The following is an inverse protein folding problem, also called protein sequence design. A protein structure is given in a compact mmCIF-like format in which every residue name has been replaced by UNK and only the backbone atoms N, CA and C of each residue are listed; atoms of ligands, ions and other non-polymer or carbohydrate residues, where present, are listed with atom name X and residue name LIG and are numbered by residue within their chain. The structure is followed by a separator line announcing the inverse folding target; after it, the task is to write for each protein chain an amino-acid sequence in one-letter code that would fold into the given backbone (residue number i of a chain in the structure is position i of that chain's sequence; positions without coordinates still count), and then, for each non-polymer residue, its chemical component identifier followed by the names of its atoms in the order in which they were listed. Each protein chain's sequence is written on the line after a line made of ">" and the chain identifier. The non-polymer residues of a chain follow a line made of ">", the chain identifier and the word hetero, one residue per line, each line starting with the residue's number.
data_IF_510948917831
#
_entry.id   IF_510948917831
#
_cell.length_a   1.000
_cell.length_b   1.000
_cell.length_c   1.000
_cell.angle_alpha   90.00
_cell.angle_beta   90.00
_cell.angle_gamma   90.00
#
_symmetry.space_group_name_H-M   'P 1'
#
loop_
_entity.id
_entity.type
_entity.pdbx_description
1 polymer ?
#
# COMPACT_ATOMS: atom_id res chain seq x y z
N UNK A 1 -4.07 -22.41 -22.49
CA UNK A 1 -4.87 -22.01 -23.96
C UNK A 1 -3.56 -22.58 -24.23
N UNK A 2 -3.83 -22.96 -25.79
CA UNK A 2 -2.51 -23.57 -26.31
C UNK A 2 -2.65 -22.50 -27.58
N UNK A 3 -1.89 -21.19 -28.00
CA UNK A 3 -1.56 -20.36 -29.14
C UNK A 3 -0.98 -20.80 -30.01
N UNK A 4 -0.62 -22.00 -29.95
CA UNK A 4 0.92 -22.16 -30.92
C UNK A 4 0.60 -22.25 -32.42
N UNK A 5 0.79 -21.30 -32.93
CA UNK A 5 0.71 -21.25 -34.65
C UNK A 5 -0.22 -20.13 -34.69
N UNK A 6 -0.95 -19.59 -33.39
CA UNK A 6 -2.07 -18.30 -34.13
C UNK A 6 -0.84 -17.38 -34.03
N UNK A 7 -1.34 -16.13 -35.19
CA UNK A 7 -0.41 -14.86 -35.25
C UNK A 7 -1.99 -14.39 -34.84
N UNK A 8 -2.05 -13.57 -33.65
CA UNK A 8 -2.71 -12.66 -33.13
C UNK A 8 -3.13 -11.56 -34.45
N UNK A 9 -2.20 -10.64 -34.89
CA UNK A 9 -2.39 -9.77 -36.14
C UNK A 9 -3.32 -10.21 -37.47
N UNK A 10 -3.44 -11.43 -37.38
CA UNK A 10 -4.18 -12.39 -38.35
C UNK A 10 -5.71 -11.91 -38.03
N UNK A 11 -6.23 -11.81 -36.74
CA UNK A 11 -6.96 -11.84 -36.48
C UNK A 11 -7.78 -10.12 -36.52
N UNK A 12 -6.74 -9.27 -36.16
CA UNK A 12 -6.58 -8.25 -36.59
C UNK A 12 -7.35 -7.81 -38.10
N UNK A 13 -6.45 -8.48 -39.04
CA UNK A 13 -6.80 -8.54 -40.85
C UNK A 13 -7.87 -8.76 -40.95
N UNK A 14 -8.37 -9.86 -40.24
CA UNK A 14 -9.77 -10.90 -40.34
C UNK A 14 -10.81 -9.45 -40.32
N UNK A 15 -10.81 -8.71 -38.67
CA UNK A 15 -11.90 -7.77 -38.42
C UNK A 15 -11.83 -6.29 -39.54
N UNK A 16 -11.00 -6.14 -40.03
CA UNK A 16 -10.26 -4.74 -40.88
C UNK A 16 -11.02 -5.11 -42.88
N UNK A 17 -11.00 -6.49 -43.17
CA UNK A 17 -11.10 -7.08 -44.02
C UNK A 17 -12.90 -7.54 -43.85
N UNK A 18 -13.29 -7.71 -42.87
CA UNK A 18 -14.82 -7.48 -42.18
C UNK A 18 -15.62 -6.59 -42.11
N UNK A 19 -14.77 -5.08 -41.67
CA UNK A 19 -15.04 -3.83 -42.06
C UNK A 19 -15.66 -3.30 -43.50
N UNK A 20 -14.25 -3.48 -43.99
CA UNK A 20 -14.02 -3.01 -45.32
C UNK A 20 -14.20 -3.40 -46.72
N UNK A 21 -14.55 -4.65 -46.40
CA UNK A 21 -15.02 -5.77 -47.46
C UNK A 21 -13.85 -5.01 -48.77
N UNK A 22 -12.81 -4.76 -48.36
CA UNK A 22 -11.74 -4.51 -49.37
C UNK A 22 -10.68 -4.64 -49.34
N UNK A 23 -9.72 -5.05 -49.78
CA UNK A 23 -8.40 -5.63 -49.15
C UNK A 23 -7.54 -4.57 -49.33
N UNK A 24 -7.63 -3.32 -50.18
CA UNK A 24 -7.23 -2.52 -50.16
C UNK A 24 -6.94 -1.00 -48.97
N UNK A 25 -8.34 -1.39 -48.90
CA UNK A 25 -8.94 -0.44 -47.60
C UNK A 25 -8.51 -0.73 -46.30
N UNK A 26 -8.43 -2.66 -46.11
CA UNK A 26 -8.65 -3.10 -44.73
C UNK A 26 -6.96 -2.86 -45.04
N UNK A 27 -5.91 -3.40 -45.61
CA UNK A 27 -4.65 -3.00 -45.46
C UNK A 27 -4.10 -1.42 -45.17
N UNK A 28 -4.77 -0.59 -45.89
CA UNK A 28 -4.92 1.23 -44.95
C UNK A 28 -5.12 1.27 -43.90
N UNK A 29 -6.06 0.72 -42.91
CA UNK A 29 -7.07 0.42 -42.33
C UNK A 29 -5.51 -0.04 -40.76
N UNK A 30 -5.55 -1.12 -41.12
CA UNK A 30 -4.39 -1.68 -40.25
C UNK A 30 -2.95 -1.62 -40.33
N UNK A 31 -2.86 -0.55 -41.36
CA UNK A 31 -1.01 0.38 -41.76
C UNK A 31 -0.24 -1.06 -42.37
N UNK A 32 -0.91 -1.57 -43.12
CA UNK A 32 0.20 -2.73 -43.91
C UNK A 32 -0.03 -2.45 -45.42
N UNK A 33 0.67 -3.26 -46.07
CA UNK A 33 0.56 -3.20 -47.77
C UNK A 33 -0.51 -4.17 -48.35
N UNK A 34 -1.03 -3.67 -49.21
CA UNK A 34 -2.14 -4.68 -50.01
C UNK A 34 -1.60 -6.25 -49.98
N UNK A 35 0.17 -6.18 -50.51
CA UNK A 35 -0.26 -7.92 -50.68
C UNK A 35 -0.10 -8.26 -49.27
N UNK A 36 0.57 -7.33 -48.26
CA UNK A 36 0.43 -8.05 -47.47
C UNK A 36 -0.71 -8.80 -46.30
N UNK A 37 -1.88 -7.37 -46.85
CA UNK A 37 -3.21 -8.25 -46.28
C UNK A 37 -3.36 -9.49 -47.25
N UNK A 38 -3.24 -9.56 -48.45
CA UNK A 38 -3.27 -10.62 -49.11
C UNK A 38 -2.62 -12.07 -48.99
N UNK A 39 -1.26 -11.95 -48.03
CA UNK A 39 -1.14 -13.06 -47.87
C UNK A 39 -1.44 -13.56 -46.22
N UNK A 40 -2.02 -11.98 -45.49
CA UNK A 40 -2.88 -12.33 -44.15
C UNK A 40 -4.28 -13.31 -44.33
N UNK A 41 -4.53 -12.96 -45.57
CA UNK A 41 -6.07 -13.54 -46.29
C UNK A 41 -5.77 -14.74 -46.29
N UNK A 42 -5.01 -15.27 -47.19
CA UNK A 42 -4.35 -16.56 -47.47
C UNK A 42 -4.33 -17.43 -45.98
N UNK A 43 -3.28 -16.71 -45.10
CA UNK A 43 -3.30 -17.76 -44.00
C UNK A 43 -4.16 -17.71 -43.36
N UNK A 44 -5.36 -16.52 -42.79
CA UNK A 44 -6.43 -16.82 -42.15
C UNK A 44 -7.47 -17.79 -42.75
N UNK A 45 -7.53 -18.09 -44.16
CA UNK A 45 -8.39 -19.28 -45.37
C UNK A 45 -7.35 -21.06 -44.36
N UNK A 46 -6.39 -20.87 -44.14
CA UNK A 46 -5.71 -21.76 -43.73
C UNK A 46 -6.06 -22.11 -42.46
N UNK A 47 -6.29 -21.26 -41.48
CA UNK A 47 -6.24 -21.79 -39.93
C UNK A 47 -7.69 -21.60 -39.70
N UNK A 48 -8.76 -21.08 -40.54
CA UNK A 48 -9.90 -21.54 -40.39
C UNK A 48 -10.80 -22.63 -41.19
N UNK A 49 -9.92 -22.88 -42.09
CA UNK A 49 -10.58 -24.03 -43.06
C UNK A 49 -11.60 -23.35 -43.90
N UNK A 50 -11.95 -22.44 -44.25
CA UNK A 50 -12.72 -21.64 -45.12
C UNK A 50 -12.43 -20.81 -45.85
N UNK A 51 -12.66 -20.24 -46.92
CA UNK A 51 -12.77 -18.98 -47.96
C UNK A 51 -12.72 -17.84 -47.30
N UNK A 52 -13.28 -17.50 -45.86
CA UNK A 52 -13.60 -16.34 -45.70
C UNK A 52 -14.49 -15.46 -46.22
N UNK A 53 -13.91 -14.92 -47.47
CA UNK A 53 -14.58 -14.02 -48.78
C UNK A 53 -14.31 -14.27 -49.82
N UNK A 54 -15.30 -14.15 -50.93
CA UNK A 54 -15.54 -14.39 -52.35
C UNK A 54 -15.25 -13.13 -52.80
N UNK A 55 -14.87 -13.27 -53.85
CA UNK A 55 -14.72 -12.31 -54.76
C UNK A 55 -16.64 -11.53 -55.29
N UNK A 56 -16.94 -10.66 -55.24
CA UNK A 56 -18.52 -9.88 -55.53
C UNK A 56 -17.67 -9.04 -56.25
N UNK A 57 -19.00 -8.51 -57.11
CA UNK A 57 -19.48 -7.32 -58.24
C UNK A 57 -18.69 -6.36 -57.00
N UNK A 58 -19.12 -5.64 -55.88
CA UNK A 58 -18.90 -4.64 -55.00
C UNK A 58 -17.95 -5.05 -53.96
N UNK A 59 -16.83 -6.00 -54.18
CA UNK A 59 -16.09 -5.96 -53.27
C UNK A 59 -15.87 -7.43 -52.53
N UNK A 60 -15.23 -7.50 -51.31
CA UNK A 60 -15.57 -9.10 -51.00
C UNK A 60 -16.63 -9.22 -50.43
N UNK A 61 -17.32 -10.58 -50.43
CA UNK A 61 -18.50 -10.99 -49.64
C UNK A 61 -18.02 -11.96 -49.13
N UNK A 62 -18.47 -12.07 -46.82
CA UNK A 62 -17.95 -12.79 -45.87
C UNK A 62 -18.82 -13.96 -46.35
N UNK A 63 -18.41 -15.22 -46.17
CA UNK A 63 -18.86 -16.46 -45.93
C UNK A 63 -20.24 -16.72 -44.88
N UNK A 64 -20.86 -17.53 -44.55
CA UNK A 64 -21.19 -17.94 -43.27
C UNK A 64 -20.40 -17.66 -42.47
N UNK A 65 -19.39 -18.98 -42.36
CA UNK A 65 -18.21 -19.31 -41.30
C UNK A 65 -17.72 -18.22 -40.81
N UNK A 66 -17.23 -16.49 -41.96
CA UNK A 66 -16.94 -15.31 -41.81
C UNK A 66 -18.03 -14.39 -40.67
N UNK A 67 -19.22 -14.45 -41.19
CA UNK A 67 -20.30 -14.07 -40.38
C UNK A 67 -19.97 -14.36 -38.88
N UNK A 68 -20.38 -15.73 -38.92
CA UNK A 68 -20.22 -16.11 -37.16
C UNK A 68 -19.18 -16.12 -36.60
N UNK A 69 -18.02 -15.74 -37.13
CA UNK A 69 -16.69 -15.53 -36.56
C UNK A 69 -16.36 -14.03 -35.84
N UNK A 70 -17.27 -12.89 -37.12
CA UNK A 70 -16.83 -11.56 -37.06
C UNK A 70 -17.35 -10.91 -35.46
N UNK A 71 -18.61 -11.55 -34.75
CA UNK A 71 -18.49 -10.92 -33.35
C UNK A 71 -17.88 -11.20 -32.39
N UNK A 72 -17.81 -12.35 -31.80
CA UNK A 72 -16.98 -13.22 -31.01
C UNK A 72 -15.30 -12.61 -31.12
N UNK A 73 -14.68 -12.32 -32.70
CA UNK A 73 -13.58 -11.83 -32.68
C UNK A 73 -13.44 -10.19 -32.52
N UNK A 74 -14.12 -9.95 -32.77
CA UNK A 74 -14.17 -8.40 -32.61
C UNK A 74 -14.63 -8.02 -31.36
N UNK A 75 -15.15 -8.74 -30.26
CA UNK A 75 -15.46 -8.87 -28.69
C UNK A 75 -13.89 -9.00 -28.43
N UNK A 76 -13.41 -10.34 -28.87
CA UNK A 76 -12.00 -10.42 -28.25
C UNK A 76 -10.78 -9.71 -28.76
N UNK A 77 -10.86 -8.98 -29.73
CA UNK A 77 -9.65 -7.66 -29.67
C UNK A 77 -10.01 -6.44 -29.37
N UNK A 78 -11.51 -6.43 -29.18
CA UNK A 78 -11.54 -4.81 -28.34
C UNK A 78 -11.21 -5.25 -27.12
N UNK A 79 -11.68 -6.08 -25.83
CA UNK A 79 -11.14 -6.60 -24.64
C UNK A 79 -9.19 -6.44 -24.62
N UNK A 80 -8.98 -7.40 -25.73
CA UNK A 80 -7.52 -7.05 -25.44
C UNK A 80 -6.95 -5.87 -25.70
N UNK A 81 -7.41 -4.70 -26.72
CA UNK A 81 -7.18 -3.55 -26.84
C UNK A 81 -7.25 -2.61 -25.93
N UNK A 82 -8.56 -2.82 -25.03
CA UNK A 82 -9.21 -2.37 -23.40
C UNK A 82 -7.77 -2.77 -22.71
N UNK A 83 -7.69 -3.51 -22.92
CA UNK A 83 -6.79 -4.24 -21.54
C UNK A 83 -4.69 -3.22 -21.98
N UNK A 84 -4.23 -3.06 -23.29
CA UNK A 84 -2.90 -3.26 -23.50
C UNK A 84 -3.15 -1.28 -23.46
N UNK A 85 -4.06 -1.22 -24.26
CA UNK A 85 -4.33 -0.14 -24.91
C UNK A 85 -4.54 1.60 -24.02
N UNK A 86 -5.61 1.11 -23.38
CA UNK A 86 -6.06 2.21 -21.93
C UNK A 86 -5.55 2.00 -20.67
N UNK A 87 -5.13 2.76 -20.31
CA UNK A 87 -4.37 2.83 -19.31
C UNK A 87 -5.86 2.76 -17.98
N UNK A 88 -5.08 1.48 -17.09
CA UNK A 88 -6.98 1.72 -16.69
C UNK A 88 -7.22 3.15 -15.50
N UNK A 89 -8.05 3.77 -16.03
CA UNK A 89 -9.07 4.55 -15.08
C UNK A 89 -9.15 3.46 -13.70
N UNK A 90 -8.37 4.31 -12.47
CA UNK A 90 -8.58 3.91 -11.13
C UNK A 90 -10.31 4.71 -10.81
N UNK A 91 -10.94 3.70 -10.73
CA UNK A 91 -12.75 4.48 -10.41
C UNK A 91 -12.83 3.41 -9.07
N UNK A 92 -12.34 4.36 -7.60
CA UNK A 92 -12.71 3.98 -6.60
C UNK A 92 -13.97 3.31 -5.93
N UNK A 93 -15.41 3.84 -6.56
CA UNK A 93 -16.50 3.23 -6.11
C UNK A 93 -16.80 1.71 -6.88
N UNK A 94 -16.00 1.73 -7.89
CA UNK A 94 -16.44 0.61 -8.74
C UNK A 94 -15.38 -0.75 -9.03
N UNK A 95 -14.39 -0.29 -8.06
CA UNK A 95 -13.52 -1.47 -8.45
C UNK A 95 -13.16 -2.71 -7.25
N UNK A 96 -13.32 -3.78 -7.56
CA UNK A 96 -13.52 -4.65 -5.91
C UNK A 96 -12.03 -4.93 -6.26
N UNK A 97 -11.15 -4.40 -5.02
CA UNK A 97 -9.62 -4.58 -5.11
C UNK A 97 -9.54 -4.75 -3.67
N UNK A 98 -8.52 -5.92 -3.69
CA UNK A 98 -7.73 -5.93 -2.11
C UNK A 98 -6.35 -5.11 -1.83
N UNK A 99 -6.80 -4.59 -0.97
CA UNK A 99 -5.43 -3.39 -0.47
C UNK A 99 -4.48 -4.33 0.47
N UNK A 100 -3.06 -4.56 0.48
CA UNK A 100 -2.37 -5.17 1.81
C UNK A 100 -1.71 -3.95 2.53
N UNK A 101 -1.88 -3.70 3.24
CA UNK A 101 -1.20 -2.46 4.48
C UNK A 101 0.09 -3.41 5.36
N UNK A 102 1.26 -2.85 5.49
CA UNK A 102 1.67 -3.45 5.96
C UNK A 102 1.58 -2.17 7.48
N UNK A 103 1.75 -2.54 8.44
CA UNK A 103 1.34 -1.57 10.02
C UNK A 103 2.33 -2.15 11.24
N UNK A 104 2.90 -1.46 11.77
CA UNK A 104 3.39 -1.12 13.13
C UNK A 104 2.50 -1.03 14.28
N UNK A 105 2.46 -1.29 15.16
CA UNK A 105 1.42 -1.54 16.62
C UNK A 105 0.53 0.27 16.66
N UNK A 106 1.59 1.07 16.67
CA UNK A 106 1.21 2.13 16.99
C UNK A 106 0.53 3.11 15.73
N UNK A 107 0.68 3.04 14.65
CA UNK A 107 -0.04 3.11 13.37
C UNK A 107 -1.11 2.41 12.96
N UNK A 108 -1.01 1.29 13.36
CA UNK A 108 -2.29 0.54 13.23
C UNK A 108 -3.56 1.35 14.21
N UNK A 109 -3.13 1.74 15.62
CA UNK A 109 -3.95 1.87 16.53
C UNK A 109 -4.23 3.73 15.90
N UNK A 110 -4.03 4.45 15.27
CA UNK A 110 -4.40 5.50 15.20
C UNK A 110 -5.23 5.39 13.53
N UNK A 111 -4.16 4.92 12.36
CA UNK A 111 -4.76 4.65 11.31
C UNK A 111 -6.33 4.13 11.09
N UNK A 112 -6.27 2.06 11.25
CA UNK A 112 -6.98 2.01 10.92
C UNK A 112 -8.29 2.42 11.29
N UNK A 113 -9.22 2.88 12.23
CA UNK A 113 -10.65 3.09 12.41
C UNK A 113 -10.75 4.21 11.22
N UNK A 114 -10.22 5.21 11.15
CA UNK A 114 -10.21 6.39 10.29
C UNK A 114 -10.29 6.14 8.80
N UNK A 115 -8.89 4.92 8.51
CA UNK A 115 -9.10 4.54 6.98
C UNK A 115 -10.36 3.44 6.81
N UNK A 116 -10.60 2.64 7.58
CA UNK A 116 -11.85 1.71 7.70
C UNK A 116 -12.65 2.53 6.77
N UNK A 117 -13.40 3.50 7.69
CA UNK A 117 -14.68 4.23 7.64
C UNK A 117 -14.19 4.61 6.40
N UNK A 118 -13.06 5.39 6.06
CA UNK A 118 -12.96 6.16 4.54
C UNK A 118 -12.94 4.90 3.56
N UNK A 119 -12.37 3.74 3.68
CA UNK A 119 -12.38 2.77 2.74
C UNK A 119 -13.67 2.51 2.29
N UNK A 120 -14.71 2.32 3.26
CA UNK A 120 -16.34 1.81 3.22
C UNK A 120 -16.89 3.12 2.62
N UNK A 121 -16.86 4.39 2.86
CA UNK A 121 -17.52 5.32 1.89
C UNK A 121 -17.30 6.03 0.59
N UNK A 122 -16.03 5.58 0.20
CA UNK A 122 -15.33 6.13 -1.37
C UNK A 122 -15.03 4.22 -2.35
N UNK A 123 -14.66 3.65 -1.42
CA UNK A 123 -14.41 2.12 -2.06
C UNK A 123 -15.31 1.28 -1.35
N UNK A 124 -16.40 0.79 -1.76
CA UNK A 124 -16.75 -0.15 -0.82
C UNK A 124 -16.59 -1.29 -1.53
N UNK A 125 -16.10 -1.66 -2.28
CA UNK A 125 -16.06 -2.64 -2.93
C UNK A 125 -14.53 -3.38 -2.75
N UNK A 126 -13.86 -2.43 -2.07
CA UNK A 126 -12.06 -2.83 -1.76
C UNK A 126 -12.63 -3.60 -0.44
N UNK A 127 -10.98 -4.56 0.04
CA UNK A 127 -11.06 -5.12 1.17
C UNK A 127 -9.74 -4.65 1.62
N UNK A 128 -9.35 -4.44 2.89
CA UNK A 128 -7.82 -4.34 3.53
C UNK A 128 -7.58 -5.25 4.24
N UNK A 129 -6.31 -6.28 4.48
CA UNK A 129 -5.57 -7.01 4.55
C UNK A 129 -4.48 -6.17 5.74
N UNK A 130 -4.24 -6.57 6.85
CA UNK A 130 -3.60 -5.99 7.59
C UNK A 130 -2.22 -6.53 7.81
N UNK A 131 -0.94 -6.72 7.11
CA UNK A 131 -0.09 -7.30 8.10
C UNK A 131 0.93 -7.29 9.24
N UNK A 132 1.16 -7.18 10.58
CA UNK A 132 1.99 -6.74 11.16
C UNK A 132 3.38 -6.69 11.34
N UNK A 133 4.12 -5.79 11.24
CA UNK A 133 5.79 -5.81 11.61
C UNK A 133 6.33 -5.06 13.22
N UNK A 134 7.44 -5.56 13.51
CA UNK A 134 7.70 -5.21 14.42
C UNK A 134 9.48 -4.64 14.17
N UNK A 135 10.00 -5.37 13.08
CA UNK A 135 11.27 -4.60 13.03
C UNK A 135 11.36 -3.92 11.61
N UNK A 136 12.07 -2.45 11.58
CA UNK A 136 11.81 -1.52 10.68
C UNK A 136 11.92 -2.14 9.20
N UNK A 137 13.60 -3.11 9.46
CA UNK A 137 13.89 -3.29 7.90
C UNK A 137 12.88 -4.63 7.54
N UNK A 138 12.09 -5.48 8.62
CA UNK A 138 11.11 -6.43 7.92
C UNK A 138 10.20 -5.68 6.78
N UNK A 139 9.26 -4.55 7.19
CA UNK A 139 8.57 -3.77 6.10
C UNK A 139 9.20 -3.82 4.51
N UNK A 140 10.59 -3.62 4.63
CA UNK A 140 10.95 -3.61 2.89
C UNK A 140 11.23 -4.93 2.45
N UNK A 141 11.58 -6.41 3.08
CA UNK A 141 11.35 -7.17 3.01
C UNK A 141 10.03 -7.79 2.44
N UNK A 142 8.63 -7.71 3.12
CA UNK A 142 7.46 -7.80 2.82
C UNK A 142 7.23 -6.99 1.22
N UNK A 143 7.63 -5.80 1.42
CA UNK A 143 8.00 -4.71 -0.04
C UNK A 143 8.33 -5.23 -1.21
N UNK A 144 9.00 -5.91 -1.32
CA UNK A 144 10.01 -6.16 -2.20
C UNK A 144 9.60 -7.58 -2.61
N UNK A 145 9.03 -8.71 -1.74
CA UNK A 145 7.90 -9.58 -1.91
C UNK A 145 6.66 -9.13 -2.59
N UNK A 146 6.20 -8.59 -2.66
CA UNK A 146 4.88 -8.13 -3.38
C UNK A 146 3.70 -8.76 -2.18
N UNK A 147 4.17 -9.01 -0.53
CA UNK A 147 3.98 -9.40 0.29
C UNK A 147 2.71 -8.11 1.02
N UNK A 148 3.11 -7.17 0.87
CA UNK A 148 2.21 -5.84 1.16
C UNK A 148 2.43 -4.80 0.17
N UNK A 149 1.35 -3.83 -0.51
CA UNK A 149 1.69 -2.60 -1.25
C UNK A 149 2.09 -1.64 -0.63
N UNK A 150 1.78 -1.03 0.59
CA UNK A 150 2.60 0.11 1.20
C UNK A 150 2.98 -0.03 2.70
N UNK A 151 3.82 0.48 3.32
CA UNK A 151 3.14 0.42 4.65
C UNK A 151 3.57 1.47 5.72
N UNK A 152 3.43 1.39 6.57
CA UNK A 152 3.05 2.78 7.64
C UNK A 152 4.09 2.49 8.83
N UNK A 153 5.29 3.01 9.25
CA UNK A 153 6.17 2.20 10.61
C UNK A 153 7.16 3.87 10.86
N UNK A 154 7.84 3.32 11.90
CA UNK A 154 9.29 4.29 11.82
C UNK A 154 9.77 3.82 10.90
N UNK A 155 10.89 5.07 10.29
CA UNK A 155 11.57 4.99 8.92
C UNK A 155 12.49 3.96 9.18
N UNK A 156 12.77 3.10 7.70
CA UNK A 156 14.22 2.14 7.94
C UNK A 156 15.17 2.51 8.33
N UNK A 157 16.70 1.88 8.27
CA UNK A 157 17.46 2.25 8.92
C UNK A 157 18.52 2.67 7.48
N UNK A 158 17.85 1.90 6.58
CA UNK A 158 19.18 2.33 5.53
C UNK A 158 18.32 2.72 4.42
N UNK A 159 18.25 3.80 3.61
CA UNK A 159 17.62 4.26 2.34
C UNK A 159 17.78 3.51 1.24
N UNK A 160 16.74 2.91 0.61
CA UNK A 160 17.24 2.21 -0.22
C UNK A 160 16.25 2.95 -2.09
N UNK A 161 17.03 3.23 -2.74
CA UNK A 161 16.30 3.44 -4.41
C UNK A 161 14.86 3.45 -4.71
N UNK A 162 14.83 1.41 -4.34
CA UNK A 162 13.51 1.07 -4.89
C UNK A 162 12.27 1.58 -3.24
N UNK A 163 12.69 1.92 -2.55
CA UNK A 163 11.89 2.50 -1.52
C UNK A 163 11.59 3.64 -1.14
N UNK A 164 10.43 3.91 -1.84
CA UNK A 164 9.89 5.46 -1.85
C UNK A 164 9.15 6.15 -0.58
N UNK A 165 9.57 7.03 0.87
CA UNK A 165 8.91 7.14 1.66
C UNK A 165 8.62 8.54 1.78
N UNK A 166 7.46 8.92 2.72
CA UNK A 166 6.65 10.21 2.82
C UNK A 166 6.66 10.14 4.48
N UNK A 167 6.48 11.23 5.07
CA UNK A 167 6.14 11.28 6.31
C UNK A 167 4.86 11.77 6.31
N UNK A 168 3.70 10.80 7.25
CA UNK A 168 2.74 10.52 7.62
C UNK A 168 1.54 10.83 9.27
N UNK A 169 2.62 10.38 9.62
CA UNK A 169 2.24 10.43 11.40
C UNK A 169 3.31 11.32 12.25
N UNK A 170 2.83 11.88 13.38
CA UNK A 170 3.82 12.15 14.06
C UNK A 170 3.17 12.49 15.33
N UNK A 171 3.90 12.42 16.74
CA UNK A 171 3.64 12.32 18.11
C UNK A 171 4.93 12.69 18.87
N UNK A 172 4.46 13.12 19.69
CA UNK A 172 5.30 13.25 20.89
C UNK A 172 5.39 12.44 22.30
N UNK A 173 6.92 12.73 22.79
CA UNK A 173 7.28 11.98 24.04
C UNK A 173 5.70 12.40 25.50
N UNK A 174 5.83 11.75 26.46
CA UNK A 174 5.43 12.29 27.44
C UNK A 174 6.20 10.86 28.58
N UNK A 175 6.54 11.59 29.22
CA UNK A 175 6.64 10.45 30.60
C UNK A 175 5.54 10.85 31.72
N UNK A 176 5.41 9.35 32.08
CA UNK A 176 3.80 9.05 32.42
C UNK A 176 3.97 8.60 33.84
N UNK A 177 2.80 8.55 35.11
CA UNK A 177 3.21 7.80 36.64
C UNK A 177 2.08 8.04 37.14
N UNK A 178 1.81 7.05 37.72
CA UNK A 178 0.60 7.01 38.71
C UNK A 178 0.34 7.85 39.24
N UNK A 179 -1.47 8.40 39.75
CA UNK A 179 -1.53 9.57 40.31
C UNK A 179 -1.04 8.91 42.02
N UNK A 180 -0.99 7.92 42.42
CA UNK A 180 -0.60 7.44 43.89
C UNK A 180 0.84 7.39 43.83
N UNK A 181 1.49 8.00 42.96
CA UNK A 181 3.17 8.25 42.73
C UNK A 181 3.56 9.58 43.64
N UNK A 182 4.22 9.31 44.70
CA UNK A 182 4.74 10.78 45.20
C UNK A 182 5.06 11.93 43.99
N UNK A 183 5.90 11.23 42.74
CA UNK A 183 6.23 12.12 41.85
C UNK A 183 5.24 12.74 41.23
N UNK A 184 4.27 12.32 41.46
CA UNK A 184 2.97 13.20 40.11
C UNK A 184 2.51 14.43 41.22
N UNK A 185 3.12 14.57 42.44
CA UNK A 185 2.72 15.87 43.14
C UNK A 185 3.84 16.94 43.00
N UNK A 186 5.29 16.30 42.92
CA UNK A 186 6.24 16.89 43.05
C UNK A 186 7.02 17.46 41.75
N UNK A 187 6.28 16.94 40.62
CA UNK A 187 7.08 17.29 39.00
C UNK A 187 7.88 16.35 38.64
N UNK A 188 8.69 16.00 37.16
CA UNK A 188 9.14 15.39 37.08
C UNK A 188 9.81 16.22 36.46
N UNK A 189 11.21 16.43 37.09
CA UNK A 189 13.14 16.66 37.17
C UNK A 189 13.30 15.85 36.86
N UNK A 190 14.66 15.67 36.13
CA UNK A 190 15.84 14.86 36.24
C UNK A 190 16.12 13.90 37.08
N UNK A 191 16.16 14.52 38.43
CA UNK A 191 16.61 14.05 39.83
C UNK A 191 15.43 12.89 40.16
N UNK A 192 14.35 13.42 39.72
CA UNK A 192 12.96 12.44 40.26
C UNK A 192 13.19 11.37 39.05
N UNK A 193 12.96 11.85 37.66
CA UNK A 193 12.92 10.93 36.87
C UNK A 193 13.84 9.73 36.65
N UNK A 194 14.94 10.20 37.14
CA UNK A 194 16.46 9.15 36.96
C UNK A 194 16.16 8.14 38.92
N UNK A 195 15.21 8.99 40.07
CA UNK A 195 15.13 8.07 40.93
C UNK A 195 14.25 6.85 40.71
N UNK A 196 13.10 6.70 39.64
CA UNK A 196 11.81 5.94 39.00
C UNK A 196 12.91 4.70 38.94
N UNK A 197 12.13 3.37 38.71
CA UNK A 197 12.01 2.33 38.15
C UNK A 197 11.22 2.64 36.82
N UNK A 198 11.31 2.37 35.97
CA UNK A 198 11.09 2.73 34.41
C UNK A 198 10.80 1.22 33.68
N UNK A 199 9.79 1.32 32.90
CA UNK A 199 9.09 0.60 31.92
C UNK A 199 9.41 0.73 30.76
N UNK A 200 10.23 0.46 29.79
CA UNK A 200 10.75 0.06 28.89
C UNK A 200 9.82 -0.26 27.52
N UNK A 201 9.51 0.82 26.74
CA UNK A 201 8.49 -0.27 25.61
C UNK A 201 9.57 -0.17 24.84
N UNK A 202 9.95 -1.77 23.95
CA UNK A 202 11.17 -1.75 22.85
C UNK A 202 10.55 -3.22 22.11
N UNK A 203 10.03 -2.33 21.23
CA UNK A 203 8.86 -3.72 19.85
C UNK A 203 9.78 -4.91 19.15
N UNK A 204 11.24 -4.01 19.02
CA UNK A 204 12.33 -4.64 18.37
C UNK A 204 12.98 -5.49 19.62
N UNK A 205 13.10 -5.21 21.42
CA UNK A 205 13.41 -6.44 21.85
C UNK A 205 14.86 -5.52 22.56
N UNK A 206 15.23 -4.22 22.00
CA UNK A 206 16.54 -3.53 22.38
C UNK A 206 16.00 -3.24 23.84
N UNK A 207 17.55 -3.62 24.63
CA UNK A 207 17.35 -2.80 26.21
C UNK A 207 17.90 -1.34 25.72
N UNK A 208 18.06 -0.48 25.01
CA UNK A 208 18.26 0.98 24.70
C UNK A 208 17.33 1.22 24.03
N UNK A 209 16.68 2.18 24.21
CA UNK A 209 15.65 3.56 23.45
C UNK A 209 16.13 4.63 23.51
N UNK A 210 15.14 5.48 22.63
CA UNK A 210 15.82 6.57 22.21
C UNK A 210 15.92 7.74 23.90
N UNK A 211 15.40 7.05 24.96
CA UNK A 211 15.49 8.15 26.49
C UNK A 211 17.19 7.65 26.44
N UNK A 212 17.35 5.90 26.52
CA UNK A 212 18.80 5.71 26.88
C UNK A 212 19.92 6.50 26.24
N UNK A 213 19.66 6.65 24.74
CA UNK A 213 20.47 7.40 24.24
C UNK A 213 20.45 8.69 24.70
N UNK A 214 19.30 9.32 24.68
CA UNK A 214 19.08 10.81 24.97
C UNK A 214 20.37 11.01 26.67
N UNK A 215 19.90 10.05 27.14
CA UNK A 215 20.72 9.99 28.65
C UNK A 215 22.07 10.07 28.48
N UNK A 216 22.62 8.90 27.70
CA UNK A 216 23.85 8.58 27.76
C UNK A 216 24.64 9.63 27.07
N UNK A 217 23.78 10.76 26.10
CA UNK A 217 24.59 11.76 25.88
C UNK A 217 24.92 12.89 26.72
N UNK A 218 24.45 12.62 27.90
CA UNK A 218 24.73 13.49 29.19
C UNK A 218 25.26 12.67 30.78
N UNK A 219 25.97 11.80 30.38
CA UNK A 219 26.58 11.18 30.93
C UNK A 219 25.44 10.59 31.99
N UNK A 220 24.25 10.36 31.59
CA UNK A 220 23.22 9.35 32.76
C UNK A 220 22.76 8.45 32.55
N UNK A 221 22.07 7.29 33.45
CA UNK A 221 21.60 6.25 33.08
C UNK A 221 20.57 5.72 34.13
N UNK A 222 18.96 5.58 33.51
CA UNK A 222 17.79 4.82 34.56
C UNK A 222 18.09 3.74 34.85
N UNK A 223 17.44 3.57 35.51
CA UNK A 223 17.07 2.00 36.19
C UNK A 223 16.05 1.24 35.06
N UNK A 224 15.90 0.29 34.80
CA UNK A 224 14.58 -0.85 34.05
C UNK A 224 14.38 -1.53 34.71
N UNK A 225 13.19 -1.49 35.23
CA UNK A 225 12.36 -2.40 35.86
C UNK A 225 11.25 -3.56 35.30
N UNK A 226 11.02 -2.95 33.53
CA UNK A 226 10.64 -3.92 33.41
C UNK A 226 11.02 -3.48 31.51
N UNK A 227 10.79 -4.64 30.88
CA UNK A 227 11.02 -4.00 29.30
C UNK A 227 9.90 -4.77 28.64
N UNK A 228 9.04 -4.37 27.98
CA UNK A 228 7.51 -4.76 26.77
C UNK A 228 8.08 -4.51 25.97
N UNK A 229 7.33 -5.46 24.79
CA UNK A 229 7.31 -5.05 23.26
C UNK A 229 6.14 -4.28 23.38
N UNK A 230 4.71 -4.68 24.10
CA UNK A 230 3.75 -4.10 23.55
C UNK A 230 3.67 -2.48 24.41
N UNK A 231 3.50 -1.87 23.84
CA UNK A 231 3.69 -0.13 23.71
C UNK A 231 1.82 0.02 24.55
N UNK A 232 0.78 -0.12 24.01
CA UNK A 232 -0.44 -0.21 25.10
C UNK A 232 -0.86 -0.56 26.09
N UNK A 233 0.40 -1.89 26.92
CA UNK A 233 0.61 -2.14 27.92
C UNK A 233 0.97 -1.17 28.83
N UNK A 234 2.23 -0.50 28.88
CA UNK A 234 3.10 0.18 29.47
C UNK A 234 1.55 1.11 30.55
N UNK A 235 0.83 1.66 29.98
CA UNK A 235 -0.03 2.59 30.60
C UNK A 235 -1.03 2.15 31.50
N UNK A 236 -1.14 0.97 31.48
CA UNK A 236 -1.75 -0.29 32.38
C UNK A 236 -1.16 -0.35 33.46
N UNK A 237 0.31 -0.32 33.18
CA UNK A 237 1.37 -0.97 34.15
C UNK A 237 2.04 0.41 35.19
N UNK A 238 1.88 1.37 34.10
CA UNK A 238 1.86 2.44 35.15
C UNK A 238 1.34 2.98 35.83
N UNK A 239 -0.16 2.54 35.66
CA UNK A 239 -1.56 3.50 36.42
C UNK A 239 -2.06 2.28 37.87
N UNK A 240 -0.69 1.46 38.07
CA UNK A 240 -0.90 0.21 39.20
C UNK A 240 0.38 0.32 39.78
N UNK A 241 1.50 0.64 39.34
CA UNK A 241 3.13 0.65 39.98
C UNK A 241 3.43 2.29 40.59
N UNK A 242 4.42 2.00 41.05
CA UNK A 242 5.25 3.49 41.15
C UNK A 242 6.37 3.68 40.35
N UNK A 243 6.46 3.13 39.43
CA UNK A 243 6.77 2.92 38.18
C UNK A 243 6.80 4.49 37.39
N UNK A 244 7.81 4.51 36.35
CA UNK A 244 7.17 5.53 35.16
C UNK A 244 7.69 4.78 34.00
N UNK A 245 7.13 5.41 32.54
CA UNK A 245 7.17 5.47 31.22
C UNK A 245 7.33 6.48 30.63
N UNK A 246 7.76 6.60 29.35
CA UNK A 246 8.02 7.65 28.49
C UNK A 246 7.61 6.94 27.22
N UNK A 247 6.00 7.00 26.90
CA UNK A 247 5.49 6.98 26.18
C UNK A 247 5.04 8.13 25.14
N UNK A 248 4.48 7.31 23.82
CA UNK A 248 4.23 8.76 22.58
C UNK A 248 2.58 9.17 23.58
N UNK A 249 2.38 10.09 23.22
CA UNK A 249 1.12 11.05 23.96
C UNK A 249 -0.05 10.08 23.54
N UNK A 250 -0.31 9.93 22.16
CA UNK A 250 -1.82 9.08 22.27
C UNK A 250 -1.92 8.32 22.96
N UNK A 251 -0.51 7.19 23.16
CA UNK A 251 -1.25 6.27 23.66
C UNK A 251 -1.55 6.19 25.03
N UNK A 252 -0.56 7.33 26.48
CA UNK A 252 -0.83 7.81 27.21
C UNK A 252 -2.40 7.68 27.61
N UNK A 253 -2.71 8.98 26.41
CA UNK A 253 -3.88 9.06 26.74
C UNK A 253 -5.45 8.68 26.45
N UNK A 254 -4.74 7.56 25.02
CA UNK A 254 -5.83 6.26 24.50
C UNK A 254 -6.09 5.25 25.82
N UNK A 255 -5.18 5.26 26.81
CA UNK A 255 -4.99 4.25 27.56
C UNK A 255 -6.64 4.42 28.42
N UNK A 256 -6.90 2.85 28.59
CA UNK A 256 -8.24 2.96 29.84
C UNK A 256 -7.45 3.40 31.49
N UNK A 257 -6.23 3.52 31.36
CA UNK A 257 -5.89 3.61 32.75
C UNK A 257 -5.65 5.52 32.78
N UNK A 258 -5.71 6.04 31.77
CA UNK A 258 -5.32 7.57 31.64
C UNK A 258 -5.77 8.50 32.61
N UNK A 259 -7.32 8.45 33.44
CA UNK A 259 -7.67 8.89 34.22
C UNK A 259 -6.97 8.26 35.49
N UNK A 260 -5.83 7.38 35.66
CA UNK A 260 -5.05 7.02 36.51
C UNK A 260 -3.68 7.72 36.52
N UNK A 261 -3.15 8.44 35.28
CA UNK A 261 -1.60 8.88 34.75
C UNK A 261 -2.24 10.06 35.33
N UNK A 262 -0.69 10.57 35.70
CA UNK A 262 0.15 11.92 35.59
C UNK A 262 0.90 11.98 34.10
N UNK A 263 0.34 13.06 33.41
CA UNK A 263 1.68 13.04 32.50
C UNK A 263 2.14 14.40 32.31
N UNK A 264 3.74 14.32 32.15
CA UNK A 264 4.85 15.52 31.92
C UNK A 264 5.51 15.40 31.14
N UNK A 265 5.97 16.24 30.05
CA UNK A 265 7.54 16.58 29.54
C UNK A 265 8.11 15.79 30.11
N UNK A 266 8.80 15.06 29.15
CA UNK A 266 10.17 14.15 29.72
C UNK A 266 11.11 15.40 29.75
N UNK A 267 11.99 15.32 30.98
CA UNK A 267 12.94 15.93 31.75
C UNK A 267 14.01 16.33 31.17
N UNK A 268 14.30 15.59 29.37
CA UNK A 268 15.30 15.49 28.65
C UNK A 268 14.35 15.45 27.23
N UNK A 269 15.34 16.15 26.66
CA UNK A 269 14.99 16.90 24.95
C UNK A 269 15.26 15.00 24.33
N UNK A 270 14.10 14.80 23.95
CA UNK A 270 13.70 13.67 22.84
C UNK A 270 12.94 14.26 21.21
N UNK A 271 13.64 13.38 20.73
CA UNK A 271 13.59 13.54 18.83
C UNK A 271 11.57 13.24 18.84
N UNK A 272 10.85 14.52 18.34
CA UNK A 272 9.73 14.11 17.53
C UNK A 272 9.95 12.57 16.95
N UNK A 273 8.30 11.89 17.35
CA UNK A 273 8.36 10.62 16.55
C UNK A 273 7.79 10.86 15.28
N UNK A 274 8.40 10.50 14.58
CA UNK A 274 7.65 10.35 13.05
C UNK A 274 7.72 9.25 12.24
N UNK A 275 6.41 9.03 11.64
CA UNK A 275 6.44 7.56 11.34
C UNK A 275 6.06 8.09 9.65
N UNK A 276 6.89 7.19 8.88
CA UNK A 276 6.61 7.41 7.91
C UNK A 276 5.69 6.09 6.64
N UNK A 277 5.15 7.01 5.87
CA UNK A 277 4.54 5.80 4.49
C UNK A 277 5.09 5.61 3.57
N UNK A 278 5.76 3.94 3.23
CA UNK A 278 6.83 3.68 2.68
C UNK A 278 6.45 2.63 1.66
N UNK A 279 6.63 2.68 0.31
CA UNK A 279 6.24 1.21 -0.90
C UNK A 279 6.96 1.01 -1.51
N UNK A 280 7.08 -0.14 -2.45
CA UNK A 280 8.22 0.08 -3.70
C UNK A 280 7.94 0.84 -4.55
N UNK A 281 9.08 1.51 -5.52
CA UNK A 281 8.80 2.39 -6.43
C UNK A 281 8.22 1.50 -8.02
N UNK A 282 8.37 0.16 -7.67
CA UNK A 282 7.25 -0.67 -8.56
C UNK A 282 6.25 -0.47 -8.79
N UNK A 283 5.35 -0.09 -7.94
CA UNK A 283 4.06 0.56 -7.73
C UNK A 283 3.80 1.81 -7.86
N UNK A 284 4.58 2.76 -8.01
CA UNK A 284 4.37 4.20 -7.49
C UNK A 284 3.72 4.72 -8.58
N UNK A 285 3.76 3.92 -9.87
CA UNK A 285 3.15 4.54 -11.05
C UNK A 285 1.03 4.22 -11.04
N UNK A 286 1.16 3.02 -10.27
CA UNK A 286 -0.11 1.83 -10.40
C UNK A 286 -1.13 3.04 -9.40
N UNK A 287 -2.79 3.41 -10.52
CA UNK A 287 -3.30 4.31 -10.13
C UNK A 287 -4.06 4.44 -8.74
N UNK A 288 -4.48 2.73 -8.43
CA UNK A 288 -5.44 2.10 -7.12
C UNK A 288 -4.06 2.22 -5.84
N UNK A 289 -3.14 1.72 -5.88
CA UNK A 289 -2.23 2.33 -5.58
C UNK A 289 -1.80 3.71 -4.90
N UNK A 290 -1.78 4.38 -6.03
CA UNK A 290 -1.38 6.04 -5.82
C UNK A 290 -2.68 6.80 -4.78
N UNK A 291 -3.63 6.27 -5.09
CA UNK A 291 -5.16 6.17 -4.73
C UNK A 291 -5.12 5.95 -3.16
N UNK A 292 -4.84 4.93 -3.14
CA UNK A 292 -4.76 4.05 -1.72
C UNK A 292 -3.64 4.96 -0.64
N UNK A 293 -2.20 5.28 -1.07
CA UNK A 293 -1.38 5.77 -0.35
C UNK A 293 -2.01 7.64 -0.06
N UNK A 294 -2.70 7.78 -1.36
CA UNK A 294 -2.76 9.57 -1.07
C UNK A 294 -4.34 9.36 0.07
N UNK A 295 -5.10 8.23 -0.23
CA UNK A 295 -6.36 8.42 1.12
C UNK A 295 -5.36 8.32 2.17
N UNK A 296 -4.27 7.33 2.64
CA UNK A 296 -3.52 7.68 4.00
C UNK A 296 -3.08 8.29 4.44
N UNK A 297 -2.27 9.15 3.83
CA UNK A 297 -1.63 10.68 3.89
C UNK A 297 -2.48 12.07 4.16
N UNK A 298 -3.86 11.55 3.05
CA UNK A 298 -4.27 12.64 3.43
C UNK A 298 -5.45 12.26 5.32
N UNK A 299 -5.59 10.95 5.32
CA UNK A 299 -6.25 10.78 6.45
C UNK A 299 -5.30 10.78 7.82
N UNK A 300 -4.16 10.38 7.83
CA UNK A 300 -2.96 10.70 8.51
C UNK A 300 -3.01 12.27 8.87
N UNK A 301 -2.68 13.29 7.99
CA UNK A 301 -2.55 14.69 7.99
C UNK A 301 -4.12 15.50 8.96
N UNK A 302 -5.26 14.63 9.01
CA UNK A 302 -6.21 14.93 10.02
C UNK A 302 -5.92 14.47 11.45
N UNK A 303 -5.16 13.96 12.02
CA UNK A 303 -4.99 13.17 12.95
C UNK A 303 -4.09 14.06 13.94
#
# INVERSE_FOLDING_TARGET
>A
MDFHGIDLNLLVAFDALMSERNVTRAAARVGVSQPAMSAALSRLRKLFGDQLFLRGAQGLLPTPRARDLAEPLSQALSQIESTVVKKPVFVPEKVTFSFTLGLSDYPAFVLLPTLLKALRERSPGASLIVHAFNARDHAIDLLDAGTIDAAVGVPPTHTDSRILTRPVLRDEFVTIVSKDNPAARRGMDIKTYLALSHVLVSPEGDRHGVVDQALAQRGKKRSLGLTLPQMFVAPEVIGRTYMTATVMRRVALSSSASRRLVLFPPPIELPEVVFDLFWHRRSDSHPGQQWFRNLIASLAAAL
#
